data_IF_593370908374
#
_entry.id   IF_593370908374
#
_cell.length_a   1.000
_cell.length_b   1.000
_cell.length_c   1.000
_cell.angle_alpha   90.00
_cell.angle_beta   90.00
_cell.angle_gamma   90.00
#
_symmetry.space_group_name_H-M   'P 1'
#
loop_
_entity.id
_entity.type
_entity.pdbx_description
1 polymer ?
#
# COMPACT_ATOMS: atom_id res chain seq x y z
N UNK A 1 -69.61 -46.87 16.81
CA UNK A 1 -69.15 -46.03 17.27
C UNK A 1 -67.39 -46.45 17.79
N UNK A 2 -66.91 -47.74 17.49
CA UNK A 2 -65.76 -48.24 17.67
C UNK A 2 -65.09 -47.23 16.63
N UNK A 3 -65.25 -47.44 15.83
CA UNK A 3 -64.66 -46.82 14.05
C UNK A 3 -64.56 -45.48 14.22
N UNK A 4 -64.73 -44.89 14.88
CA UNK A 4 -65.08 -43.34 15.02
C UNK A 4 -63.57 -42.85 16.29
N UNK A 5 -63.56 -43.71 17.36
CA UNK A 5 -62.28 -43.16 18.19
C UNK A 5 -61.61 -44.18 17.73
N UNK A 6 -60.98 -44.83 16.70
CA UNK A 6 -59.64 -45.37 16.47
C UNK A 6 -59.16 -44.31 14.81
N UNK A 7 -60.24 -43.92 14.72
CA UNK A 7 -60.09 -43.04 13.48
C UNK A 7 -59.35 -41.38 14.39
N UNK A 8 -60.10 -40.92 15.21
CA UNK A 8 -59.50 -39.79 15.97
C UNK A 8 -58.13 -40.40 16.45
N UNK A 9 -58.00 -41.27 17.21
CA UNK A 9 -56.86 -41.65 17.83
C UNK A 9 -55.64 -41.84 16.94
N UNK A 10 -55.88 -41.82 15.09
CA UNK A 10 -54.97 -41.79 14.09
C UNK A 10 -54.58 -40.66 13.70
N UNK A 11 -55.93 -39.66 14.16
CA UNK A 11 -55.73 -38.49 13.25
C UNK A 11 -54.83 -37.67 14.50
N UNK A 12 -54.85 -37.75 16.08
CA UNK A 12 -54.27 -37.25 16.71
C UNK A 12 -52.87 -37.66 16.72
N UNK A 13 -52.70 -38.88 16.62
CA UNK A 13 -50.93 -39.60 16.02
C UNK A 13 -50.44 -38.76 15.17
N UNK A 14 -51.17 -38.61 14.40
CA UNK A 14 -50.64 -38.21 12.99
C UNK A 14 -50.23 -36.57 13.10
N UNK A 15 -51.12 -36.05 13.69
CA UNK A 15 -50.83 -34.55 13.97
C UNK A 15 -49.55 -34.33 14.82
N UNK A 16 -49.23 -35.10 15.87
CA UNK A 16 -48.71 -34.85 16.85
C UNK A 16 -46.96 -35.35 16.24
N UNK A 17 -47.01 -36.04 14.88
CA UNK A 17 -45.81 -36.49 14.28
C UNK A 17 -45.40 -34.96 13.56
N UNK A 18 -46.46 -33.82 13.09
CA UNK A 18 -45.85 -33.04 12.58
C UNK A 18 -45.16 -31.51 13.53
N UNK A 19 -44.86 -31.77 14.80
CA UNK A 19 -44.51 -31.12 15.49
C UNK A 19 -42.91 -30.80 16.00
N UNK A 20 -42.59 -32.25 15.08
CA UNK A 20 -40.92 -32.31 15.11
C UNK A 20 -40.31 -31.71 14.16
N UNK A 21 -40.50 -30.79 14.58
CA UNK A 21 -39.51 -29.60 13.36
C UNK A 21 -38.24 -29.27 13.74
N UNK A 22 -37.26 -30.17 13.21
CA UNK A 22 -35.72 -30.16 13.31
C UNK A 22 -35.42 -28.80 13.40
N UNK A 23 -35.63 -27.81 14.79
CA UNK A 23 -34.61 -26.42 14.55
C UNK A 23 -32.71 -26.53 14.18
N UNK A 24 -32.88 -26.71 13.01
CA UNK A 24 -31.48 -26.92 12.24
C UNK A 24 -30.65 -25.29 12.61
N UNK A 25 -30.23 -25.19 13.42
CA UNK A 25 -29.78 -23.94 14.36
C UNK A 25 -28.22 -23.63 13.19
N UNK A 26 -28.52 -22.79 12.19
CA UNK A 26 -27.39 -22.81 11.27
C UNK A 26 -25.82 -22.21 12.48
N UNK A 27 -25.19 -23.26 12.67
CA UNK A 27 -24.00 -22.73 13.61
C UNK A 27 -23.47 -21.68 12.68
N UNK A 28 -23.72 -20.44 12.76
CA UNK A 28 -22.54 -19.38 11.74
C UNK A 28 -21.07 -19.51 12.43
N UNK A 29 -20.73 -20.74 12.14
CA UNK A 29 -19.19 -20.39 12.77
C UNK A 29 -18.46 -19.52 11.87
N UNK A 30 -17.91 -18.31 12.85
CA UNK A 30 -18.20 -17.39 12.37
C UNK A 30 -15.79 -17.41 12.58
N UNK A 31 -15.44 -18.13 11.92
CA UNK A 31 -13.90 -18.31 11.52
C UNK A 31 -13.10 -16.26 11.98
N UNK A 32 -13.20 -16.37 13.19
CA UNK A 32 -12.41 -14.85 13.02
C UNK A 32 -10.77 -15.34 12.83
N UNK A 33 -10.44 -14.84 11.38
CA UNK A 33 -8.99 -14.97 11.37
C UNK A 33 -8.40 -14.12 11.76
N UNK A 34 -7.35 -14.28 13.32
CA UNK A 34 -6.88 -13.65 13.93
C UNK A 34 -5.66 -12.77 13.24
N UNK A 35 -5.61 -11.59 12.57
CA UNK A 35 -4.71 -10.99 11.82
C UNK A 35 -3.62 -10.61 12.56
N UNK A 36 -2.23 -11.24 11.89
CA UNK A 36 -1.27 -11.03 12.54
C UNK A 36 -0.58 -9.42 12.83
N UNK A 37 -0.47 -8.88 13.30
CA UNK A 37 0.31 -7.65 13.61
C UNK A 37 1.32 -7.44 12.78
N UNK A 38 1.16 -6.82 11.86
CA UNK A 38 2.04 -6.21 11.07
C UNK A 38 3.08 -5.23 11.42
N UNK A 39 4.13 -5.43 11.68
CA UNK A 39 4.76 -4.12 11.98
C UNK A 39 5.37 -2.79 10.97
N UNK A 40 5.20 -1.78 11.21
CA UNK A 40 5.50 -1.19 10.08
C UNK A 40 7.09 -0.50 9.99
N UNK A 41 7.62 -0.41 8.93
CA UNK A 41 9.30 -0.48 8.88
C UNK A 41 9.20 1.48 8.57
N UNK A 42 10.03 1.11 9.01
CA UNK A 42 10.70 3.00 9.49
C UNK A 42 11.13 3.67 7.86
N UNK A 43 10.58 4.77 7.64
CA UNK A 43 10.73 4.87 6.30
C UNK A 43 12.44 5.58 6.14
N UNK A 44 13.22 5.30 5.03
CA UNK A 44 14.23 5.71 4.58
C UNK A 44 14.71 7.09 5.32
N UNK A 45 16.08 7.35 4.92
CA UNK A 45 16.45 8.60 5.55
C UNK A 45 15.97 9.65 4.35
N UNK A 46 15.52 10.90 4.26
CA UNK A 46 15.41 12.07 2.94
C UNK A 46 16.78 12.25 2.69
N UNK A 47 16.56 11.94 1.22
CA UNK A 47 18.08 12.14 0.20
C UNK A 47 18.41 13.75 0.56
N UNK A 48 19.90 13.80 0.91
CA UNK A 48 20.32 15.28 0.59
C UNK A 48 21.02 15.41 -0.92
N UNK A 49 20.72 16.25 -1.89
CA UNK A 49 21.59 16.55 -2.81
C UNK A 49 22.43 17.65 -2.68
N UNK A 50 23.73 17.39 -3.35
CA UNK A 50 24.58 18.56 -3.38
C UNK A 50 23.95 19.56 -4.91
N UNK A 51 24.19 20.80 -4.73
CA UNK A 51 24.04 21.86 -5.82
C UNK A 51 25.19 21.17 -6.77
N UNK A 52 24.56 21.22 -7.77
CA UNK A 52 25.46 21.03 -9.39
C UNK A 52 25.68 22.23 -9.87
N UNK A 53 26.51 23.20 -10.47
CA UNK A 53 26.71 24.38 -11.09
C UNK A 53 26.72 23.84 -13.01
N UNK A 54 25.84 24.07 -13.36
CA UNK A 54 25.96 24.23 -15.35
C UNK A 54 26.25 25.19 -15.99
N UNK A 55 27.37 25.58 -17.19
CA UNK A 55 27.16 26.35 -17.67
C UNK A 55 27.01 25.88 -19.16
N UNK A 56 26.74 26.97 -19.64
CA UNK A 56 26.53 26.92 -21.03
C UNK A 56 27.52 27.40 -22.09
N UNK A 57 28.51 26.50 -22.81
CA UNK A 57 30.13 27.08 -23.06
C UNK A 57 29.45 26.97 -24.27
N UNK A 58 30.00 28.16 -25.33
CA UNK A 58 29.50 28.16 -26.10
C UNK A 58 31.47 28.66 -27.53
N UNK A 59 31.13 28.58 -28.46
CA UNK A 59 32.34 29.07 -29.51
C UNK A 59 33.07 30.19 -29.14
N UNK A 60 31.38 30.94 -28.57
CA UNK A 60 31.52 32.43 -28.45
C UNK A 60 31.87 32.94 -26.98
N UNK A 61 32.06 31.84 -26.15
CA UNK A 61 32.52 32.78 -24.88
C UNK A 61 33.17 31.51 -24.16
N UNK A 62 33.95 30.36 -24.68
CA UNK A 62 34.67 30.08 -24.47
C UNK A 62 36.38 30.20 -23.80
N UNK A 63 36.35 30.97 -24.53
CA UNK A 63 37.93 31.52 -23.91
C UNK A 63 37.89 33.00 -22.61
N UNK A 64 36.85 33.32 -22.58
CA UNK A 64 36.16 34.18 -21.72
C UNK A 64 35.85 33.25 -20.28
N UNK A 65 35.53 32.53 -20.92
CA UNK A 65 34.84 31.87 -19.44
C UNK A 65 36.07 30.87 -18.73
N UNK A 66 36.97 30.18 -19.97
CA UNK A 66 38.44 29.64 -19.35
C UNK A 66 39.10 30.31 -18.29
N UNK A 67 39.25 31.72 -19.20
CA UNK A 67 40.26 32.73 -17.95
C UNK A 67 39.56 32.66 -16.82
N UNK A 68 38.50 33.12 -16.51
CA UNK A 68 37.34 33.39 -15.51
C UNK A 68 37.44 32.36 -14.36
N UNK A 69 37.28 31.21 -14.92
CA UNK A 69 37.33 29.87 -14.53
C UNK A 69 38.94 29.26 -14.00
N UNK A 70 39.83 29.80 -14.66
CA UNK A 70 41.54 29.64 -13.72
C UNK A 70 41.59 30.52 -12.96
N UNK A 71 41.10 31.73 -13.02
CA UNK A 71 41.20 33.01 -11.87
C UNK A 71 40.72 32.21 -10.75
N UNK A 72 39.29 31.58 -10.60
CA UNK A 72 38.89 31.36 -10.02
C UNK A 72 39.09 29.82 -8.67
N UNK A 73 39.52 28.87 -10.06
CA UNK A 73 39.35 27.32 -9.42
C UNK A 73 40.79 27.06 -9.74
N UNK A 74 41.77 27.62 -10.22
CA UNK A 74 42.80 26.65 -11.19
C UNK A 74 43.09 26.70 -12.64
N UNK A 75 43.67 25.13 -12.81
CA UNK A 75 43.53 24.98 -13.87
C UNK A 75 42.74 24.37 -14.97
N UNK A 76 42.37 24.82 -15.73
CA UNK A 76 40.83 24.33 -16.45
C UNK A 76 40.79 22.49 -16.41
N UNK A 77 39.45 22.59 -15.87
CA UNK A 77 39.00 20.71 -16.05
C UNK A 77 37.61 21.18 -16.12
N UNK A 78 36.96 20.72 -16.89
CA UNK A 78 35.41 20.47 -17.14
C UNK A 78 35.35 18.93 -17.60
N UNK A 79 34.43 18.14 -16.87
CA UNK A 79 33.16 17.24 -17.15
C UNK A 79 32.31 18.09 -18.05
N UNK A 80 32.27 17.30 -19.58
CA UNK A 80 31.28 18.30 -20.38
C UNK A 80 30.37 17.10 -21.27
N UNK A 81 28.84 17.09 -21.25
CA UNK A 81 28.19 16.74 -21.80
C UNK A 81 27.78 17.71 -23.00
N UNK A 82 27.05 17.23 -24.35
CA UNK A 82 26.33 17.94 -25.72
C UNK A 82 24.75 18.46 -25.01
N UNK A 83 24.32 19.30 -25.18
CA UNK A 83 22.80 19.37 -25.49
C UNK A 83 21.94 18.63 -25.29
N UNK A 84 22.31 17.51 -26.21
CA UNK A 84 21.19 16.56 -26.42
C UNK A 84 21.38 15.50 -25.15
N UNK A 85 22.90 15.31 -24.86
CA UNK A 85 23.02 14.37 -23.99
C UNK A 85 22.83 15.36 -21.96
N UNK A 86 22.50 16.66 -22.42
CA UNK A 86 22.06 17.40 -20.74
C UNK A 86 20.56 17.33 -21.01
N UNK A 87 19.93 17.38 -22.14
CA UNK A 87 18.44 16.85 -22.29
C UNK A 87 17.93 15.52 -21.75
N UNK A 88 18.64 14.51 -22.16
CA UNK A 88 18.81 13.04 -22.39
C UNK A 88 19.03 13.03 -20.42
N UNK A 89 19.73 13.50 -19.95
CA UNK A 89 19.94 13.52 -18.59
C UNK A 89 18.80 14.30 -17.73
N UNK A 90 18.12 15.07 -18.13
CA UNK A 90 17.12 15.86 -17.51
C UNK A 90 16.22 15.27 -17.31
N UNK A 91 15.46 14.36 -18.81
CA UNK A 91 14.49 13.49 -18.66
C UNK A 91 15.07 11.84 -18.13
N UNK A 92 15.77 11.54 -17.95
CA UNK A 92 15.94 10.41 -17.22
C UNK A 92 16.03 10.54 -15.67
N UNK A 93 16.21 12.08 -15.20
CA UNK A 93 16.07 12.50 -13.83
C UNK A 93 14.31 12.33 -13.30
N UNK A 94 13.72 13.27 -14.45
CA UNK A 94 12.48 13.21 -14.28
C UNK A 94 11.46 11.96 -14.26
N UNK A 95 12.22 10.73 -15.27
CA UNK A 95 11.63 9.45 -14.72
C UNK A 95 11.91 8.56 -13.73
N UNK A 96 13.04 9.22 -13.23
CA UNK A 96 13.64 8.51 -11.85
C UNK A 96 12.54 9.14 -10.88
N UNK A 97 12.31 10.60 -10.79
CA UNK A 97 11.57 10.99 -9.90
C UNK A 97 10.16 10.57 -9.49
N UNK A 98 9.69 10.56 -10.82
CA UNK A 98 8.10 9.70 -11.22
C UNK A 98 8.31 8.40 -10.39
N UNK A 99 9.21 7.54 -10.72
CA UNK A 99 9.60 6.52 -10.42
C UNK A 99 9.06 6.00 -9.14
N UNK A 100 10.11 6.72 -8.11
CA UNK A 100 10.21 6.97 -6.73
C UNK A 100 8.60 7.56 -5.90
N UNK A 101 8.00 8.82 -6.89
CA UNK A 101 7.20 9.31 -6.39
C UNK A 101 5.83 7.99 -6.43
N UNK A 102 5.95 7.43 -7.68
CA UNK A 102 4.70 5.96 -7.83
C UNK A 102 5.37 5.21 -6.50
N UNK A 103 5.93 4.87 -6.55
CA UNK A 103 6.86 3.77 -5.41
C UNK A 103 6.38 4.62 -3.93
N UNK A 104 6.50 5.82 -3.83
CA UNK A 104 5.88 6.31 -2.35
C UNK A 104 4.56 6.42 -2.11
N UNK A 105 3.69 6.36 -3.39
CA UNK A 105 2.08 6.42 -3.28
C UNK A 105 1.72 4.67 -2.97
N UNK A 106 2.85 4.10 -3.78
CA UNK A 106 2.17 2.49 -2.95
C UNK A 106 2.52 2.27 -1.64
N UNK A 107 3.60 2.26 -1.47
CA UNK A 107 3.77 2.38 0.40
C UNK A 107 3.03 2.57 1.12
N UNK A 108 2.65 3.96 1.31
CA UNK A 108 1.73 4.33 1.84
C UNK A 108 0.20 3.93 1.67
N UNK A 109 -0.15 3.55 0.70
CA UNK A 109 -1.81 2.96 0.38
C UNK A 109 -1.40 1.27 1.28
N UNK A 110 -0.19 0.62 1.29
CA UNK A 110 -0.09 -0.55 2.03
C UNK A 110 -0.26 -0.47 3.48
N UNK A 111 0.58 0.59 3.81
CA UNK A 111 0.87 1.14 5.03
C UNK A 111 -0.16 1.87 6.27
N UNK A 112 -1.11 2.54 5.60
CA UNK A 112 -2.58 2.48 5.83
C UNK A 112 -3.31 1.34 5.70
N UNK A 113 -3.29 0.29 4.94
CA UNK A 113 -4.20 -1.14 5.04
C UNK A 113 -3.25 -1.31 6.00
N UNK A 114 -2.08 -1.74 6.66
CA UNK A 114 -1.69 -2.67 7.46
C UNK A 114 -2.52 -1.12 9.25
N UNK A 115 -2.19 -0.60 8.87
CA UNK A 115 -2.63 0.57 10.02
C UNK A 115 -4.29 0.08 10.69
N UNK A 116 -4.82 -0.27 9.55
CA UNK A 116 -6.48 -0.31 9.65
C UNK A 116 -6.27 -1.69 9.72
N UNK A 117 -5.71 -2.68 9.45
CA UNK A 117 -5.73 -3.93 9.79
C UNK A 117 -5.61 -4.29 11.11
N UNK A 118 -4.40 -3.53 11.74
CA UNK A 118 -3.83 -3.44 13.22
C UNK A 118 -4.81 -3.22 14.21
N UNK A 119 -5.37 -2.28 13.71
CA UNK A 119 -6.52 -1.48 14.82
C UNK A 119 -7.85 -2.22 15.16
N UNK A 120 -8.25 -2.61 13.70
CA UNK A 120 -9.32 -4.12 13.80
C UNK A 120 -8.98 -4.89 14.74
N UNK A 121 -7.59 -5.15 14.72
CA UNK A 121 -7.10 -6.47 15.29
C UNK A 121 -7.26 -6.29 16.97
N UNK A 122 -7.02 -4.94 17.42
CA UNK A 122 -6.50 -4.52 18.25
C UNK A 122 -8.40 -4.57 19.69
N UNK A 123 -9.20 -4.18 18.51
CA UNK A 123 -10.82 -4.04 18.88
C UNK A 123 -11.75 -4.73 19.17
N UNK A 124 -10.76 -6.01 18.32
CA UNK A 124 -11.01 -7.37 18.35
C UNK A 124 -11.02 -8.29 19.51
N UNK A 125 -9.55 -7.61 20.04
CA UNK A 125 -8.79 -8.47 21.12
C UNK A 125 -9.50 -7.86 22.39
N UNK A 126 -10.25 -6.39 22.78
CA UNK A 126 -10.73 -5.73 24.06
C UNK A 126 -12.20 -6.30 23.78
N UNK A 127 -12.92 -6.88 23.00
CA UNK A 127 -14.23 -7.23 23.03
C UNK A 127 -14.03 -8.93 23.61
N UNK A 128 -12.91 -9.71 23.43
CA UNK A 128 -13.03 -11.24 23.67
C UNK A 128 -12.12 -11.36 25.34
N UNK A 129 -12.16 -9.96 25.69
CA UNK A 129 -11.88 -9.85 27.15
C UNK A 129 -12.59 -9.80 28.18
N UNK A 130 -13.87 -9.07 27.79
CA UNK A 130 -14.90 -9.37 28.49
C UNK A 130 -15.68 -10.34 28.75
#
# INVERSE_FOLDING_TARGET
MLVRKELLMILSLLLASSLIGCASGEIVTRTIIKGQDIPLRVHPRPVKLNDVKWYAITSDNIQEFVAEYEERNGPFAVIATSVIGYENLSINFAEIKRYIEQQQAIIDYYERQVTMNNDINKLTKEETSE
#
